data_IF_331820680385
#
_entry.id   IF_331820680385
#
_cell.length_a   1.000
_cell.length_b   1.000
_cell.length_c   1.000
_cell.angle_alpha   90.00
_cell.angle_beta   90.00
_cell.angle_gamma   90.00
#
_symmetry.space_group_name_H-M   'P 1'
#
loop_
_entity.id
_entity.type
_entity.pdbx_description
1 polymer ?
#
# COMPACT_ATOMS: atom_id res chain seq x y z
N UNK A 1 -25.12 14.81 -1.72
CA UNK A 1 -24.04 14.04 -2.73
C UNK A 1 -24.41 13.21 -3.65
N UNK A 2 -24.96 11.77 -3.12
CA UNK A 2 -24.49 10.63 -3.91
C UNK A 2 -26.42 10.81 -4.91
N UNK A 3 -26.79 11.61 -4.62
CA UNK A 3 -28.50 11.83 -5.73
C UNK A 3 -28.25 12.68 -6.70
N UNK A 4 -26.88 13.88 -6.40
CA UNK A 4 -26.83 14.61 -7.32
C UNK A 4 -26.57 14.45 -8.95
N UNK A 5 -26.98 14.81 -9.68
CA UNK A 5 -26.66 13.79 -10.83
C UNK A 5 -25.54 14.95 -12.08
N UNK A 6 -25.18 15.74 -11.25
CA UNK A 6 -23.63 16.44 -11.60
C UNK A 6 -23.09 15.90 -10.98
N UNK A 7 -22.93 14.79 -10.14
CA UNK A 7 -21.48 14.79 -9.26
C UNK A 7 -21.17 12.99 -9.96
N UNK A 8 -20.27 12.94 -11.06
CA UNK A 8 -20.05 11.68 -11.58
C UNK A 8 -19.00 10.84 -10.46
N UNK A 9 -18.38 11.46 -9.99
CA UNK A 9 -17.08 10.09 -9.29
C UNK A 9 -17.37 10.78 -7.86
N UNK A 10 -16.87 10.35 -7.05
CA UNK A 10 -16.32 10.22 -5.56
C UNK A 10 -15.31 9.59 -5.20
N UNK A 11 -14.70 10.67 -3.88
CA UNK A 11 -12.92 10.10 -2.95
C UNK A 11 -14.15 9.45 -1.71
N UNK A 12 -14.16 8.75 -1.60
CA UNK A 12 -14.50 7.82 0.21
C UNK A 12 -12.70 7.89 0.57
N UNK A 13 -12.81 8.78 1.56
CA UNK A 13 -11.71 8.98 2.53
C UNK A 13 -12.74 8.88 3.70
N UNK A 14 -12.74 8.01 4.34
CA UNK A 14 -13.33 7.51 5.40
C UNK A 14 -12.67 6.22 6.27
N UNK A 15 -12.55 6.30 7.71
CA UNK A 15 -12.45 5.33 8.76
C UNK A 15 -12.23 3.53 8.13
N UNK A 16 -11.73 2.70 7.77
CA UNK A 16 -11.44 1.23 7.24
C UNK A 16 -12.62 0.59 7.42
N UNK A 17 -13.19 0.63 9.02
CA UNK A 17 -14.60 0.14 9.31
C UNK A 17 -15.89 0.47 8.03
N UNK A 18 -15.85 1.63 7.58
CA UNK A 18 -17.13 2.74 6.85
C UNK A 18 -16.79 2.28 5.27
N UNK A 19 -15.79 1.98 5.04
CA UNK A 19 -15.48 1.87 3.50
C UNK A 19 -17.15 0.89 2.76
N UNK A 20 -17.09 -0.26 3.23
CA UNK A 20 -17.54 -1.51 2.53
C UNK A 20 -19.27 -0.88 2.55
N UNK A 21 -20.17 0.29 3.53
CA UNK A 21 -21.30 1.00 3.41
C UNK A 21 -21.12 2.42 2.27
N UNK A 22 -19.97 2.70 2.65
CA UNK A 22 -19.86 3.94 1.59
C UNK A 22 -19.82 3.60 0.15
N UNK A 23 -18.83 2.70 -0.25
CA UNK A 23 -18.81 1.71 -1.49
C UNK A 23 -20.14 1.35 -2.08
N UNK A 24 -21.09 0.38 -1.01
CA UNK A 24 -22.67 0.08 -1.47
C UNK A 24 -23.23 1.03 -2.01
N UNK A 25 -23.35 2.37 -1.02
CA UNK A 25 -24.08 3.34 -1.43
C UNK A 25 -23.72 3.83 -2.96
N UNK A 26 -22.34 4.58 -3.10
CA UNK A 26 -21.87 4.91 -4.15
C UNK A 26 -22.18 4.17 -5.41
N UNK A 27 -21.77 2.54 -5.50
CA UNK A 27 -22.57 1.74 -6.51
C UNK A 27 -23.55 1.46 -6.70
N UNK A 28 -24.78 1.89 -5.76
CA UNK A 28 -26.28 1.89 -6.03
C UNK A 28 -26.40 3.22 -6.76
N UNK A 29 -25.57 4.35 -6.38
CA UNK A 29 -25.66 5.73 -7.04
C UNK A 29 -24.90 5.75 -8.58
N UNK A 30 -24.65 4.77 -8.84
CA UNK A 30 -23.58 4.86 -10.50
C UNK A 30 -22.62 5.07 -10.28
N UNK A 31 -21.53 6.05 -9.13
CA UNK A 31 -20.73 6.77 -9.20
C UNK A 31 -19.56 6.15 -9.44
N UNK A 32 -18.26 7.08 -10.13
CA UNK A 32 -17.23 6.28 -10.29
C UNK A 32 -16.32 6.72 -8.53
N UNK A 33 -15.59 5.87 -8.37
CA UNK A 33 -14.89 4.90 -7.08
C UNK A 33 -13.41 5.38 -6.92
N UNK A 34 -13.51 6.55 -6.62
CA UNK A 34 -11.73 6.18 -5.78
C UNK A 34 -11.70 5.84 -3.91
N UNK A 35 -11.25 4.98 -3.62
CA UNK A 35 -11.61 4.58 -2.50
C UNK A 35 -10.13 4.37 -1.63
N UNK A 36 -9.85 5.43 -0.49
CA UNK A 36 -8.16 5.35 0.73
C UNK A 36 -8.24 3.70 0.20
N UNK A 37 -7.10 3.08 0.87
CA UNK A 37 -6.48 1.91 1.12
C UNK A 37 -6.96 1.91 2.82
N UNK A 38 -7.15 0.52 2.85
CA UNK A 38 -7.09 -0.45 2.27
C UNK A 38 -8.66 -1.04 2.12
N UNK A 39 -8.90 -2.00 0.94
CA UNK A 39 -10.09 -2.23 0.14
C UNK A 39 -11.14 -2.27 1.43
N UNK A 40 -10.96 -2.80 2.49
CA UNK A 40 -12.26 -2.99 3.92
C UNK A 40 -11.04 -3.01 5.04
N UNK A 41 -11.97 -2.89 5.76
CA UNK A 41 -11.31 -3.31 7.84
C UNK A 41 -11.13 -5.29 7.99
N UNK A 42 -11.88 -5.54 7.04
CA UNK A 42 -12.31 -7.51 7.37
C UNK A 42 -12.20 -7.57 6.16
N UNK A 43 -11.80 -9.15 6.23
CA UNK A 43 -11.75 -9.70 4.78
C UNK A 43 -12.90 -10.35 4.16
N UNK A 44 -14.21 -10.75 4.94
CA UNK A 44 -15.22 -10.81 4.74
C UNK A 44 -15.45 -9.71 4.14
N UNK A 45 -15.41 -8.41 4.25
CA UNK A 45 -16.00 -7.15 4.18
C UNK A 45 -15.25 -6.84 2.63
N UNK A 46 -13.74 -6.93 2.65
CA UNK A 46 -13.37 -6.55 1.62
C UNK A 46 -13.59 -7.99 0.20
N UNK A 47 -13.93 -9.32 0.51
CA UNK A 47 -14.43 -9.98 -0.18
C UNK A 47 -16.16 -9.87 -0.73
N UNK A 48 -16.97 -9.08 -0.02
CA UNK A 48 -18.12 -8.85 -0.29
C UNK A 48 -17.77 -7.43 -1.79
N UNK A 49 -17.43 -6.71 -1.13
CA UNK A 49 -17.00 -5.42 -2.05
C UNK A 49 -16.20 -5.66 -3.02
N UNK A 50 -15.58 -6.78 -3.00
CA UNK A 50 -14.78 -7.43 -4.54
C UNK A 50 -15.83 -7.87 -5.48
N UNK A 51 -16.69 -8.95 -5.00
CA UNK A 51 -17.55 -9.03 -5.56
C UNK A 51 -18.69 -8.39 -6.07
N UNK A 52 -18.75 -6.92 -5.63
CA UNK A 52 -19.61 -6.00 -5.47
C UNK A 52 -19.09 -5.19 -7.01
N UNK A 53 -17.96 -5.41 -7.18
CA UNK A 53 -17.06 -3.94 -8.29
C UNK A 53 -16.25 -4.62 -9.22
N UNK A 54 -15.77 -6.45 -9.07
CA UNK A 54 -15.32 -6.77 -10.02
C UNK A 54 -16.08 -6.54 -11.88
N UNK A 55 -17.06 -6.33 -11.77
CA UNK A 55 -17.73 -6.40 -12.94
C UNK A 55 -18.48 -5.14 -12.87
N UNK A 56 -18.35 -4.21 -12.21
CA UNK A 56 -18.81 -2.83 -12.21
C UNK A 56 -18.52 -1.94 -13.92
N UNK A 57 -19.50 -1.07 -14.01
CA UNK A 57 -19.11 -0.82 -15.75
C UNK A 57 -18.89 0.77 -15.12
N UNK A 58 -18.45 0.96 -14.11
CA UNK A 58 -17.73 2.70 -14.21
C UNK A 58 -16.31 2.43 -13.46
N UNK A 59 -15.49 3.36 -12.90
CA UNK A 59 -13.98 3.43 -12.34
C UNK A 59 -14.28 3.08 -11.00
N UNK A 60 -13.76 1.77 -10.56
CA UNK A 60 -13.41 1.61 -9.42
C UNK A 60 -11.60 1.29 -9.31
N UNK A 61 -11.04 2.57 -7.95
CA UNK A 61 -9.27 2.21 -7.69
C UNK A 61 -9.41 2.21 -6.26
N UNK A 62 -8.50 1.57 -5.62
CA UNK A 62 -8.35 1.63 -4.17
C UNK A 62 -6.63 2.62 -4.58
N UNK A 63 -6.79 3.58 -3.46
CA UNK A 63 -5.57 4.29 -3.37
C UNK A 63 -4.00 3.61 -2.79
N UNK A 64 -3.93 2.89 -3.52
CA UNK A 64 -2.22 2.48 -4.09
C UNK A 64 -1.34 3.36 -4.75
N UNK A 65 -1.69 4.57 -3.73
CA UNK A 65 -0.48 5.60 -4.05
C UNK A 65 1.53 5.35 -4.57
N UNK A 66 1.60 3.99 -3.95
CA UNK A 66 3.51 3.73 -4.32
C UNK A 66 3.05 3.19 -5.85
N UNK A 67 1.89 2.62 -6.50
CA UNK A 67 2.00 2.45 -7.94
C UNK A 67 2.39 3.62 -9.07
N UNK A 68 2.18 4.86 -8.76
CA UNK A 68 2.39 5.59 -9.16
C UNK A 68 3.79 6.80 -8.86
N UNK A 69 4.45 6.06 -8.06
CA UNK A 69 5.88 6.65 -7.52
C UNK A 69 6.53 6.52 -8.58
N UNK A 70 7.53 7.12 -9.38
CA UNK A 70 8.27 6.60 -10.37
C UNK A 70 9.06 5.45 -10.33
N UNK A 71 9.67 5.14 -9.33
CA UNK A 71 10.88 4.28 -8.75
C UNK A 71 9.77 3.11 -8.56
N UNK A 72 8.93 3.17 -8.35
CA UNK A 72 8.01 1.28 -8.14
C UNK A 72 7.57 1.05 -9.95
N UNK A 73 7.16 2.50 -10.59
CA UNK A 73 6.66 2.15 -11.37
C UNK A 73 8.13 2.07 -12.62
N UNK A 74 8.68 2.25 -12.59
CA UNK A 74 10.34 1.76 -13.31
C UNK A 74 10.86 0.58 -13.51
N UNK A 75 10.61 0.09 -11.71
CA UNK A 75 10.94 -1.47 -11.69
C UNK A 75 10.10 -2.22 -12.63
N UNK A 76 9.05 -2.05 -12.34
CA UNK A 76 7.71 -2.67 -13.14
C UNK A 76 7.48 -2.74 -14.82
N UNK A 77 7.85 -1.75 -15.13
CA UNK A 77 7.74 -1.69 -16.80
C UNK A 77 8.99 -2.43 -17.44
N UNK A 78 10.31 -2.74 -16.44
CA UNK A 78 11.61 -3.29 -16.65
C UNK A 78 11.11 -4.76 -16.49
N UNK A 79 10.68 -5.25 -15.41
CA UNK A 79 9.92 -6.74 -15.25
C UNK A 79 9.04 -7.23 -16.35
N UNK A 80 8.16 -6.35 -16.90
CA UNK A 80 7.05 -6.41 -18.03
C UNK A 80 7.97 -6.58 -19.29
N UNK A 81 8.95 -5.60 -19.40
CA UNK A 81 10.11 -6.14 -20.62
C UNK A 81 10.61 -6.96 -20.50
N UNK A 82 10.77 -8.09 -19.39
CA UNK A 82 11.73 -8.92 -19.45
C UNK A 82 12.93 -8.85 -19.22
N UNK A 83 13.13 -7.99 -18.98
CA UNK A 83 14.44 -6.99 -18.75
C UNK A 83 15.84 -7.20 -17.63
N UNK A 84 14.44 -7.60 -16.72
CA UNK A 84 15.03 -7.80 -15.12
C UNK A 84 14.88 -9.51 -15.32
N UNK A 85 13.84 -10.28 -16.21
CA UNK A 85 13.95 -11.24 -15.85
C UNK A 85 12.87 -11.92 -15.12
N UNK A 86 12.94 -13.28 -14.47
CA UNK A 86 11.73 -13.72 -13.35
C UNK A 86 12.49 -13.78 -12.16
N UNK A 87 11.47 -13.04 -11.06
CA UNK A 87 12.18 -12.70 -10.03
C UNK A 87 12.72 -13.52 -8.70
N UNK A 88 13.74 -13.70 -8.71
CA UNK A 88 13.99 -14.70 -7.27
C UNK A 88 13.06 -14.69 -5.47
N UNK A 89 13.55 -13.49 -5.12
CA UNK A 89 13.27 -12.88 -4.21
C UNK A 89 13.20 -10.82 -3.92
N UNK A 90 12.61 -10.65 -3.26
CA UNK A 90 12.54 -9.36 -3.10
C UNK A 90 12.43 -9.10 -1.20
N UNK A 91 13.31 -8.20 -1.23
CA UNK A 91 13.43 -7.86 0.43
C UNK A 91 12.69 -6.01 0.14
N UNK A 92 11.66 -5.93 0.74
CA UNK A 92 11.07 -4.64 1.20
C UNK A 92 10.92 -4.35 2.66
N UNK A 93 11.59 -2.84 2.90
CA UNK A 93 11.49 -2.12 4.63
C UNK A 93 11.02 -1.06 4.25
N UNK A 94 9.45 -0.94 5.32
CA UNK A 94 9.18 0.19 5.34
C UNK A 94 9.13 0.82 7.26
N UNK A 95 9.73 1.41 7.60
CA UNK A 95 9.78 1.68 8.85
C UNK A 95 9.92 3.44 9.19
N UNK A 96 9.33 4.13 10.29
CA UNK A 96 8.36 5.64 10.33
C UNK A 96 8.65 6.20 11.51
N UNK A 97 8.83 6.57 12.50
CA UNK A 97 8.73 7.52 13.75
C UNK A 97 7.65 7.05 14.56
N UNK A 98 7.94 6.89 15.57
CA UNK A 98 6.30 6.29 16.96
C UNK A 98 5.82 7.59 16.89
N UNK A 99 6.20 9.05 16.60
CA UNK A 99 4.82 10.02 16.61
C UNK A 99 3.77 9.74 15.45
N UNK A 100 3.87 8.71 14.70
CA UNK A 100 2.50 8.55 13.69
C UNK A 100 1.91 7.56 14.22
N UNK A 101 2.06 6.19 14.54
CA UNK A 101 0.97 5.27 15.03
C UNK A 101 0.05 5.91 15.96
N UNK A 102 0.61 6.57 17.05
CA UNK A 102 -0.57 7.55 18.44
C UNK A 102 -1.55 7.86 17.60
N UNK A 103 -1.64 7.95 16.53
CA UNK A 103 -3.05 9.05 15.59
C UNK A 103 -3.94 8.10 15.48
N UNK A 104 -3.21 6.15 15.52
CA UNK A 104 -4.03 5.42 14.74
C UNK A 104 -4.71 4.36 16.02
N UNK A 105 -4.31 4.52 17.47
CA UNK A 105 -4.55 3.64 17.91
C UNK A 105 -6.43 3.38 18.26
N UNK A 106 -6.23 2.30 18.41
CA UNK A 106 -7.92 1.58 18.14
C UNK A 106 -8.29 1.66 16.86
N UNK A 107 -8.22 2.26 16.07
CA UNK A 107 -8.31 2.30 14.42
C UNK A 107 -7.40 1.44 13.45
N UNK A 108 -6.43 1.01 13.59
CA UNK A 108 -5.56 0.57 12.48
C UNK A 108 -4.16 -0.41 12.89
N UNK A 109 -3.88 -1.05 12.60
CA UNK A 109 -2.73 -2.02 13.27
C UNK A 109 -1.80 -1.37 11.82
N UNK A 110 -0.65 -2.17 12.09
CA UNK A 110 0.85 -2.32 11.42
C UNK A 110 0.84 -2.50 10.15
N UNK A 111 0.40 -3.67 9.82
CA UNK A 111 -0.11 -4.80 8.84
C UNK A 111 -0.81 -4.04 7.98
N UNK A 112 -2.38 -3.36 8.40
CA UNK A 112 -3.25 -3.22 7.68
C UNK A 112 -2.54 -1.25 7.04
N UNK A 113 -1.98 -0.43 8.04
CA UNK A 113 -1.83 0.89 7.65
C UNK A 113 -0.59 0.95 7.22
N UNK A 114 0.66 0.50 7.46
CA UNK A 114 2.00 0.32 6.80
C UNK A 114 2.21 -0.59 5.79
N UNK A 115 2.24 -1.48 6.20
CA UNK A 115 2.51 -3.45 5.44
C UNK A 115 1.86 -3.35 3.97
N UNK A 116 0.24 -3.42 4.44
CA UNK A 116 -0.55 -3.09 2.83
C UNK A 116 -0.10 -2.24 1.52
N UNK A 117 0.70 -1.29 1.79
CA UNK A 117 1.35 -0.48 0.71
C UNK A 117 2.35 -1.74 -0.37
N UNK A 118 3.30 -1.95 1.12
CA UNK A 118 4.57 -2.76 0.53
C UNK A 118 3.83 -4.12 -0.27
N UNK A 119 2.89 -4.85 0.35
CA UNK A 119 2.16 -5.97 -0.24
C UNK A 119 1.84 -5.44 -2.04
N UNK A 120 0.97 -4.66 -1.74
CA UNK A 120 0.20 -3.96 -3.11
C UNK A 120 1.50 -3.57 -4.30
N UNK A 121 2.13 -3.12 -4.09
CA UNK A 121 3.48 -3.24 -5.61
C UNK A 121 4.09 -4.38 -5.26
N UNK A 122 4.61 -5.07 -4.37
CA UNK A 122 5.45 -6.14 -4.23
C UNK A 122 4.64 -7.51 -5.20
N UNK A 123 2.73 -7.33 -4.74
CA UNK A 123 1.97 -8.66 -5.64
C UNK A 123 2.01 -8.09 -7.38
N UNK A 124 2.07 -6.69 -6.93
CA UNK A 124 1.96 -6.13 -8.33
C UNK A 124 3.36 -6.54 -9.66
N UNK A 125 4.30 -6.28 -8.95
CA UNK A 125 5.93 -7.14 -9.19
C UNK A 125 5.95 -8.29 -9.72
N UNK A 126 5.06 -9.36 -8.89
CA UNK A 126 5.71 -10.55 -8.60
C UNK A 126 4.37 -11.00 -10.28
N UNK A 127 3.22 -10.42 -10.29
CA UNK A 127 2.31 -10.77 -11.54
C UNK A 127 1.68 -12.53 -10.98
N UNK A 128 2.00 -12.71 -10.39
CA UNK A 128 1.31 -14.07 -9.45
C UNK A 128 0.48 -14.30 -8.24
N UNK A 129 0.04 -15.07 -7.70
CA UNK A 129 -0.76 -15.24 -6.81
C UNK A 129 0.23 -15.90 -5.83
N UNK A 130 0.20 -15.07 -4.17
CA UNK A 130 1.12 -15.18 -3.40
C UNK A 130 -0.10 -16.63 -2.41
N UNK A 131 0.83 -17.74 -2.09
CA UNK A 131 0.32 -18.60 -1.36
C UNK A 131 0.64 -18.82 -0.40
N UNK A 132 1.37 -18.47 0.76
CA UNK A 132 2.27 -18.85 1.84
C UNK A 132 2.50 -17.60 2.29
N UNK A 133 2.43 -17.71 3.85
CA UNK A 133 2.69 -16.52 5.11
C UNK A 133 3.24 -17.51 5.79
N UNK A 134 3.91 -16.70 6.44
CA UNK A 134 4.83 -16.65 7.40
C UNK A 134 5.07 -15.76 8.39
N UNK A 135 4.90 -14.69 9.26
CA UNK A 135 5.05 -13.92 10.02
C UNK A 135 5.28 -13.62 11.73
N UNK A 136 6.00 -12.80 11.96
CA UNK A 136 6.70 -12.68 13.74
C UNK A 136 6.38 -11.68 13.63
N UNK A 137 5.87 -11.09 14.92
CA UNK A 137 5.33 -9.43 15.56
C UNK A 137 6.90 -9.08 17.04
N UNK A 138 6.68 -8.25 16.90
CA UNK A 138 7.15 -7.86 18.84
C UNK A 138 6.52 -6.60 19.21
N UNK A 139 6.01 -6.28 20.18
CA UNK A 139 4.88 -5.27 21.12
C UNK A 139 5.86 -4.96 21.80
N UNK A 140 6.71 -3.99 22.34
CA UNK A 140 6.68 -3.65 23.42
C UNK A 140 6.92 -1.97 23.55
N UNK A 141 6.80 -1.00 22.62
CA UNK A 141 6.85 0.76 23.02
C UNK A 141 4.66 0.70 23.17
N UNK A 142 4.36 0.30 21.84
CA UNK A 142 3.26 0.33 22.00
C UNK A 142 2.36 -0.81 22.56
N UNK A 143 2.86 -1.83 23.13
CA UNK A 143 2.04 -2.85 23.78
C UNK A 143 0.22 -2.70 24.39
N UNK A 144 0.77 -1.66 25.53
CA UNK A 144 -0.46 -1.11 26.33
C UNK A 144 -1.46 -0.61 25.54
N UNK A 145 -1.19 -0.03 23.85
CA UNK A 145 -2.10 0.24 23.08
C UNK A 145 -2.63 -1.19 22.09
N UNK A 146 -2.31 -2.08 22.73
CA UNK A 146 -2.70 -3.57 21.84
C UNK A 146 -2.21 -3.23 20.32
N UNK A 147 -0.80 -2.61 19.58
CA UNK A 147 -0.40 -2.36 18.58
C UNK A 147 1.17 -3.11 18.31
N UNK A 148 1.17 -3.36 17.54
CA UNK A 148 2.68 -3.60 17.01
C UNK A 148 3.38 -3.00 16.61
N UNK A 149 4.75 -3.08 17.49
CA UNK A 149 6.16 -2.01 17.29
C UNK A 149 6.22 -2.58 15.80
N UNK A 150 6.45 -3.78 15.66
CA UNK A 150 7.56 -4.38 13.99
C UNK A 150 6.61 -5.89 13.70
N UNK A 151 6.77 -5.70 12.47
CA UNK A 151 6.19 -6.89 12.16
C UNK A 151 7.11 -7.44 10.96
N UNK A 152 7.63 -9.10 10.78
CA UNK A 152 8.75 -9.51 9.89
C UNK A 152 7.57 -10.71 9.05
N UNK A 153 7.35 -10.36 7.93
CA UNK A 153 6.86 -11.17 6.95
C UNK A 153 7.24 -12.10 6.22
N UNK A 154 7.75 -13.16 5.50
CA UNK A 154 7.87 -14.04 4.50
C UNK A 154 6.55 -14.50 3.99
N UNK A 155 6.14 -14.03 2.99
CA UNK A 155 5.45 -14.69 1.96
C UNK A 155 5.79 -15.11 0.53
N UNK A 156 5.52 -16.70 0.08
CA UNK A 156 5.72 -17.10 -0.66
C UNK A 156 4.93 -17.07 -1.97
N UNK A 157 4.98 -16.84 -2.84
CA UNK A 157 4.43 -16.83 -4.67
C UNK A 157 4.80 -18.15 -5.21
N UNK A 158 3.16 -18.27 -6.41
CA UNK A 158 3.21 -19.90 -6.86
C UNK A 158 4.11 -19.59 -7.77
N UNK A 159 5.14 -18.78 -8.16
CA UNK A 159 6.19 -19.33 -8.91
C UNK A 159 7.29 -19.40 -8.18
N UNK A 160 7.16 -19.75 -7.08
CA UNK A 160 8.17 -19.51 -6.13
C UNK A 160 9.07 -18.95 -5.19
N UNK A 161 9.21 -17.57 -5.97
CA UNK A 161 9.61 -16.20 -5.42
C UNK A 161 9.25 -16.11 -3.97
N UNK A 162 10.29 -15.20 -3.33
CA UNK A 162 9.89 -14.84 -1.71
C UNK A 162 10.14 -13.61 -1.61
N UNK A 163 9.02 -12.88 -1.20
CA UNK A 163 9.08 -11.50 -0.72
C UNK A 163 9.51 -11.74 1.12
N UNK A 164 10.64 -10.78 1.63
CA UNK A 164 10.67 -11.01 3.22
C UNK A 164 10.30 -9.69 3.04
N UNK A 165 9.16 -9.35 4.33
CA UNK A 165 8.73 -7.81 4.30
C UNK A 165 8.98 -7.27 5.85
N UNK A 166 9.18 -5.97 6.19
CA UNK A 166 9.77 -5.26 7.53
C UNK A 166 8.92 -4.33 7.45
N UNK A 167 8.06 -4.29 8.03
CA UNK A 167 7.04 -3.04 8.68
C UNK A 167 7.66 -2.61 9.98
N UNK A 168 7.95 -1.28 10.74
CA UNK A 168 8.55 -0.79 11.97
C UNK A 168 7.99 0.48 12.18
N UNK A 169 7.55 1.01 13.16
CA UNK A 169 6.64 2.24 13.10
C UNK A 169 6.71 3.20 14.34
N UNK A 170 8.15 2.39 15.27
CA UNK A 170 8.87 2.75 16.74
C UNK A 170 9.94 3.48 16.55
N UNK A 171 10.41 3.88 15.48
CA UNK A 171 11.95 5.18 15.06
C UNK A 171 11.99 6.15 16.33
N UNK A 172 12.53 6.64 16.48
CA UNK A 172 12.50 7.53 17.96
C UNK A 172 11.92 9.00 16.83
N UNK A 173 11.47 9.55 17.64
CA UNK A 173 10.61 11.15 17.34
C UNK A 173 11.40 11.92 16.50
N UNK A 174 12.37 12.03 16.69
CA UNK A 174 13.56 13.03 15.69
C UNK A 174 14.78 12.10 14.62
N UNK A 175 13.38 10.99 14.30
CA UNK A 175 14.27 10.17 13.00
C UNK A 175 14.74 11.38 11.76
N UNK A 176 15.67 11.32 11.10
CA UNK A 176 15.63 12.67 10.17
C UNK A 176 14.90 12.24 9.19
N UNK A 177 14.26 11.48 8.67
CA UNK A 177 13.09 10.99 7.86
C UNK A 177 11.69 10.59 8.28
N UNK A 178 10.26 10.74 8.30
CA UNK A 178 9.12 10.10 8.26
C UNK A 178 8.96 9.03 7.75
N UNK A 179 9.47 8.51 6.73
CA UNK A 179 9.58 7.32 6.05
C UNK A 179 10.99 6.89 5.74
N UNK A 180 11.33 5.29 6.16
CA UNK A 180 12.12 5.31 5.73
C UNK A 180 12.35 3.71 4.90
N UNK A 181 12.03 3.62 3.68
CA UNK A 181 11.82 2.56 3.05
C UNK A 181 13.09 2.16 2.12
N UNK A 182 13.08 0.75 2.06
CA UNK A 182 14.18 0.31 0.99
C UNK A 182 13.84 -1.18 0.34
N UNK A 183 13.86 -0.96 -1.00
CA UNK A 183 13.73 -2.25 -1.58
C UNK A 183 14.82 -2.88 -2.56
N UNK A 184 14.87 -4.07 -2.44
CA UNK A 184 16.18 -4.72 -2.82
C UNK A 184 15.49 -5.96 -3.03
N UNK A 185 15.48 -6.05 -4.73
CA UNK A 185 14.87 -7.04 -5.53
C UNK A 185 16.04 -8.12 -6.88
N UNK A 186 15.82 -9.07 -7.02
CA UNK A 186 16.87 -9.69 -7.29
C UNK A 186 15.81 -10.22 -8.23
N UNK A 187 16.12 -10.38 -9.49
CA UNK A 187 15.92 -11.54 -10.77
C UNK A 187 17.28 -12.04 -11.26
N UNK A 188 16.42 -12.71 -12.24
CA UNK A 188 17.10 -13.96 -13.09
C UNK A 188 18.34 -13.10 -13.92
N UNK A 189 18.00 -11.68 -14.08
CA UNK A 189 18.77 -11.20 -15.04
C UNK A 189 19.48 -9.85 -14.54
N UNK A 190 18.85 -9.41 -13.16
CA UNK A 190 19.52 -8.27 -12.89
C UNK A 190 18.85 -7.51 -11.14
N UNK A 191 19.15 -6.78 -10.88
CA UNK A 191 18.68 -6.46 -9.49
C UNK A 191 18.00 -4.48 -9.59
N UNK A 192 17.39 -4.39 -8.63
CA UNK A 192 17.10 -3.55 -8.31
C UNK A 192 17.12 -2.66 -7.09
N UNK A 193 16.95 -1.73 -6.76
CA UNK A 193 17.13 -1.16 -5.48
C UNK A 193 16.60 0.72 -5.08
N UNK A 194 15.61 0.40 -4.35
CA UNK A 194 14.84 1.69 -3.98
C UNK A 194 15.79 2.13 -2.22
N UNK A 195 16.12 3.40 -2.35
CA UNK A 195 16.42 4.11 -0.94
C UNK A 195 15.51 5.09 -0.61
N UNK A 196 14.91 5.20 0.55
CA UNK A 196 14.34 6.43 0.17
C UNK A 196 14.80 7.78 1.26
N UNK A 197 15.88 7.41 1.42
CA UNK A 197 16.85 8.23 2.07
C UNK A 197 18.24 8.45 1.74
N UNK A 198 17.86 8.09 0.01
CA UNK A 198 19.06 8.61 -0.75
C UNK A 198 17.71 9.14 -1.89
N UNK A 199 17.64 10.50 -1.69
CA UNK A 199 16.64 11.68 -2.41
C UNK A 199 17.30 12.52 -2.70
N UNK A 200 18.42 12.90 -3.00
CA UNK A 200 19.62 13.69 -3.42
C UNK A 200 19.61 15.23 -3.13
N UNK A 201 18.36 15.44 -1.38
CA UNK A 201 18.41 16.38 -0.74
C UNK A 201 18.06 16.20 0.54
N UNK A 202 19.16 16.60 1.06
CA UNK A 202 18.79 16.74 3.00
C UNK A 202 19.39 17.90 3.30
N UNK A 203 18.60 18.64 5.05
CA UNK A 203 18.62 19.39 5.04
C UNK A 203 19.88 19.12 6.30
N UNK A 204 20.99 20.04 6.49
CA UNK A 204 21.37 20.09 8.11
C UNK A 204 21.75 21.65 8.70
N UNK A 205 20.86 21.54 10.11
CA UNK A 205 20.34 23.11 11.05
C UNK A 205 20.80 22.31 12.42
N UNK A 206 20.49 23.22 12.65
CA UNK A 206 20.86 23.40 14.52
C UNK A 206 20.06 22.37 15.31
N UNK A 207 19.35 21.79 14.10
CA UNK A 207 17.93 20.90 14.73
C UNK A 207 18.25 19.19 14.19
N UNK A 208 19.36 19.09 13.83
CA UNK A 208 19.87 17.62 13.12
C UNK A 208 20.22 18.06 11.85
N UNK A 209 19.67 16.71 10.88
CA UNK A 209 19.75 16.41 9.59
C UNK A 209 18.17 15.97 9.38
N UNK A 210 17.95 16.08 8.37
CA UNK A 210 16.38 16.30 7.51
C UNK A 210 16.24 16.05 6.37
N UNK A 211 15.83 14.39 6.09
CA UNK A 211 15.61 14.01 4.45
C UNK A 211 14.15 14.10 4.63
N UNK A 212 13.50 15.35 3.36
CA UNK A 212 12.29 15.82 3.20
C UNK A 212 11.70 15.03 2.21
N UNK A 213 10.76 14.85 2.33
CA UNK A 213 9.33 13.95 1.45
C UNK A 213 9.55 14.69 0.41
N UNK A 214 10.27 14.18 -0.93
CA UNK A 214 10.26 14.65 -1.98
C UNK A 214 9.57 13.78 -2.97
N UNK A 215 8.48 12.59 -2.69
CA UNK A 215 7.73 11.83 -3.49
C UNK A 215 6.02 11.79 -3.15
N UNK A 216 5.82 11.84 -1.77
CA UNK A 216 4.43 11.67 -2.19
C UNK A 216 3.25 12.94 -2.14
N UNK A 217 3.60 13.90 -1.38
CA UNK A 217 2.80 15.09 -1.15
C UNK A 217 3.79 16.26 -1.16
N UNK A 218 4.64 16.50 -1.68
CA UNK A 218 5.79 17.86 -2.01
C UNK A 218 4.96 18.77 -2.48
N UNK A 219 5.55 20.26 -2.16
CA UNK A 219 5.25 21.44 -3.12
C UNK A 219 6.58 22.22 -4.17
N UNK A 220 5.96 22.15 -5.63
CA UNK A 220 7.01 22.98 -6.33
C UNK A 220 5.87 24.28 -6.68
N UNK A 221 6.64 25.19 -6.60
CA UNK A 221 5.98 26.49 -7.09
C UNK A 221 4.41 26.65 -6.43
N UNK A 222 4.16 26.24 -5.39
CA UNK A 222 3.12 26.46 -4.63
C UNK A 222 2.07 24.92 -5.38
N UNK A 223 2.24 24.54 -6.49
CA UNK A 223 1.23 23.19 -6.67
C UNK A 223 2.00 22.07 -6.00
N UNK A 224 0.64 21.07 -5.14
CA UNK A 224 0.76 19.54 -4.76
C UNK A 224 1.80 18.81 -6.05
N UNK A 225 2.38 18.00 -5.85
CA UNK A 225 2.95 17.40 -6.61
C UNK A 225 3.63 15.63 -5.81
N UNK A 226 4.12 14.36 -6.48
CA UNK A 226 4.43 13.25 -5.71
C UNK A 226 3.27 12.54 -5.97
N UNK A 227 2.93 11.17 -6.06
CA UNK A 227 3.03 10.05 -6.33
C UNK A 227 0.95 10.32 -5.80
N UNK A 228 0.34 10.87 -4.62
CA UNK A 228 -1.07 11.23 -4.43
C UNK A 228 -1.33 11.54 -5.45
N UNK A 229 -1.05 13.11 -6.05
CA UNK A 229 -1.30 13.90 -6.73
C UNK A 229 -1.65 13.05 -8.24
N UNK A 230 -0.26 12.19 -8.67
CA UNK A 230 -0.38 11.65 -9.72
C UNK A 230 -1.71 10.68 -9.38
N UNK A 231 -1.81 9.48 -8.61
CA UNK A 231 -3.07 8.48 -8.08
C UNK A 231 -4.29 9.62 -8.82
N UNK A 232 -4.35 10.84 -7.88
CA UNK A 232 -5.99 11.40 -8.15
C UNK A 232 -6.19 11.53 -9.25
N UNK A 233 -5.28 12.00 -9.84
CA UNK A 233 -4.98 12.53 -11.60
C UNK A 233 -5.14 11.34 -12.46
N UNK A 234 -4.76 10.22 -12.31
CA UNK A 234 -5.08 8.86 -13.05
C UNK A 234 -6.18 8.60 -12.68
N UNK A 235 -7.06 8.74 -11.59
CA UNK A 235 -8.28 8.55 -11.46
C UNK A 235 -9.38 9.35 -12.62
N UNK A 236 -9.10 10.77 -11.95
CA UNK A 236 -9.73 11.87 -13.09
C UNK A 236 -9.99 11.22 -14.68
N UNK A 237 -8.85 11.41 -15.09
CA UNK A 237 -8.36 10.62 -16.15
C UNK A 237 -9.00 9.75 -16.81
N UNK A 238 -9.34 8.50 -15.81
CA UNK A 238 -9.89 7.35 -15.98
C UNK A 238 -11.50 7.48 -16.02
N UNK A 239 -11.84 8.28 -15.72
CA UNK A 239 -13.15 8.53 -15.61
C UNK A 239 -13.52 9.38 -16.85
N UNK A 240 -12.91 10.51 -16.83
CA UNK A 240 -13.03 11.22 -18.18
C UNK A 240 -12.44 10.65 -19.80
N UNK A 241 -12.03 9.42 -19.53
CA UNK A 241 -11.74 8.88 -20.96
C UNK A 241 -12.21 7.60 -20.96
N UNK A 242 -12.86 7.28 -19.72
CA UNK A 242 -13.85 5.98 -19.86
C UNK A 242 -12.91 4.78 -20.13
N UNK A 243 -11.73 4.79 -19.38
CA UNK A 243 -10.78 3.88 -19.45
C UNK A 243 -10.42 2.91 -17.82
N UNK A 244 -9.80 1.84 -17.71
CA UNK A 244 -9.57 1.22 -16.60
C UNK A 244 -8.95 1.76 -15.43
N UNK A 245 -9.09 1.97 -14.27
CA UNK A 245 -7.84 1.52 -13.45
C UNK A 245 -6.80 0.51 -13.39
N UNK A 246 -5.55 1.24 -13.73
CA UNK A 246 -4.07 0.45 -13.47
C UNK A 246 -4.16 -0.49 -12.07
N UNK A 247 -4.87 -0.16 -11.50
CA UNK A 247 -5.34 -0.92 -9.76
C UNK A 247 -6.87 -1.69 -9.94
N UNK A 248 -6.53 -3.28 -10.45
CA UNK A 248 -8.20 -3.54 -9.92
C UNK A 248 -8.58 -4.30 -8.70
N UNK A 249 -10.02 -4.07 -9.05
CA UNK A 249 -10.95 -4.84 -7.44
C UNK A 249 -9.56 -5.85 -7.11
N UNK A 250 -9.64 -6.82 -8.08
CA UNK A 250 -8.97 -8.11 -7.99
C UNK A 250 -7.50 -7.80 -7.08
N UNK A 251 -6.93 -6.82 -7.05
CA UNK A 251 -5.58 -6.95 -6.52
C UNK A 251 -5.59 -6.18 -5.06
N UNK A 252 -6.55 -5.48 -5.31
CA UNK A 252 -6.91 -4.21 -3.61
C UNK A 252 -7.37 -5.93 -2.93
N UNK A 253 -8.28 -6.59 -3.37
CA UNK A 253 -8.61 -7.93 -2.59
C UNK A 253 -7.43 -8.55 -2.15
N UNK A 254 -6.06 -9.16 -2.70
CA UNK A 254 -5.55 -9.70 -2.78
C UNK A 254 -4.21 -9.52 -2.14
N UNK A 255 -4.17 -8.01 -1.82
CA UNK A 255 -3.36 -7.02 -0.86
C UNK A 255 -4.23 -7.27 0.58
N UNK A 256 -5.46 -7.13 1.17
CA UNK A 256 -5.84 -7.66 1.82
C UNK A 256 -5.83 -9.11 2.37
N UNK A 257 -5.86 -9.54 1.85
CA UNK A 257 -5.48 -11.38 1.98
C UNK A 257 -4.56 -11.48 2.72
N UNK A 258 -3.68 -11.03 2.20
CA UNK A 258 -2.23 -11.32 2.40
C UNK A 258 -1.76 -10.90 4.12
N UNK A 259 -2.61 -9.41 4.49
CA UNK A 259 -2.45 -8.76 5.47
C UNK A 259 -3.43 -9.44 6.68
N UNK A 260 -4.19 -10.40 6.23
CA UNK A 260 -5.64 -11.65 6.73
C UNK A 260 -4.46 -12.50 7.18
N UNK A 261 -3.72 -13.26 6.01
CA UNK A 261 -2.40 -14.29 6.38
C UNK A 261 -1.63 -13.74 6.83
N UNK A 262 -1.01 -12.67 7.29
CA UNK A 262 0.05 -11.98 8.49
C UNK A 262 -0.53 -12.30 9.65
N UNK A 263 -1.85 -11.24 10.08
CA UNK A 263 -2.20 -11.68 11.12
C UNK A 263 -2.56 -12.96 11.77
N UNK A 264 -2.92 -13.84 11.24
CA UNK A 264 -3.44 -14.89 10.98
C UNK A 264 -1.82 -15.85 11.81
N UNK A 265 -0.80 -15.96 10.81
CA UNK A 265 0.33 -16.56 11.24
C UNK A 265 0.76 -15.90 12.31
N UNK A 266 0.95 -14.64 12.41
CA UNK A 266 1.11 -14.18 14.18
C UNK A 266 0.51 -14.91 15.04
N UNK A 267 -0.76 -14.77 14.80
CA UNK A 267 -1.42 -15.53 16.39
C UNK A 267 -1.52 -16.85 16.17
N UNK A 268 -1.71 -17.63 15.41
CA UNK A 268 -1.29 -19.35 15.30
C UNK A 268 -0.03 -19.56 15.80
N UNK A 269 1.34 -18.29 15.12
CA UNK A 269 2.97 -18.79 15.58
C UNK A 269 3.18 -19.80 14.31
N UNK A 270 2.46 -19.99 13.23
CA UNK A 270 2.73 -20.89 12.19
C UNK A 270 2.62 -20.14 11.26
N UNK A 271 3.24 -21.00 9.46
CA UNK A 271 2.85 -20.81 8.07
C UNK A 271 1.30 -21.20 8.21
N UNK A 272 0.84 -19.85 7.27
CA UNK A 272 -0.44 -20.14 6.76
C UNK A 272 -0.65 -19.76 4.98
N UNK A 273 -1.56 -20.86 4.50
CA UNK A 273 -1.98 -20.75 3.35
C UNK A 273 -2.92 -19.68 2.98
N UNK A 274 -2.92 -19.47 1.89
CA UNK A 274 -4.21 -17.83 1.01
C UNK A 274 -5.30 -18.49 0.97
#
# INVERSE_FOLDING_TARGET
>A
MLQDPEIEAVSIVLPDNMHREAVELAVAAKKHILLEKPLAKELEDGKAMYELVKDYDKVFTTGFLLRFDPRFAMIKERLDRGELGDIIHCYVRRNSPIIGPRRYIGASDLSMHVMIHDIDYVNWWMGCQPVKVFARNRSVLLKENGMNDVIYAIVTYENGAIACMEACWTLPENSPTIIDDKVELVATKGVAYVDSCDNGVRFVTGNGVQYPDSRHWYYVNGEVCGDLAEEVMAFVNNVANNTKSVITPKQSYDALRVVDAIERSIREGKEVEL
#
